data_IF_663665271909
#
_entry.id   IF_663665271909
#
_cell.length_a   1.000
_cell.length_b   1.000
_cell.length_c   1.000
_cell.angle_alpha   90.00
_cell.angle_beta   90.00
_cell.angle_gamma   90.00
#
_symmetry.space_group_name_H-M   'P 1'
#
loop_
_entity.id
_entity.type
_entity.pdbx_description
1 polymer ?
#
# COMPACT_ATOMS: atom_id res chain seq x y z
N UNK A 1 16.46 15.76 13.73
CA UNK A 1 15.33 16.37 13.22
C UNK A 1 15.55 16.22 11.78
N UNK A 2 16.09 15.33 11.01
CA UNK A 2 15.63 14.46 9.79
C UNK A 2 14.68 13.70 9.69
N UNK A 3 14.11 13.01 10.53
CA UNK A 3 13.35 11.68 10.82
C UNK A 3 11.82 12.79 10.91
N UNK A 4 11.96 13.86 11.24
CA UNK A 4 10.68 13.99 11.51
C UNK A 4 9.84 14.91 9.91
N UNK A 5 10.79 14.86 9.37
CA UNK A 5 10.47 15.75 8.22
C UNK A 5 10.10 14.62 6.97
N UNK A 6 11.18 13.25 7.22
CA UNK A 6 10.72 11.96 6.11
C UNK A 6 9.40 11.53 6.29
N UNK A 7 9.07 11.24 7.44
CA UNK A 7 7.89 10.93 8.17
C UNK A 7 6.55 11.57 7.81
N UNK A 8 6.57 13.07 7.87
CA UNK A 8 5.62 14.16 7.17
C UNK A 8 5.16 13.62 6.10
N UNK A 9 6.63 13.93 4.72
CA UNK A 9 6.21 13.41 3.47
C UNK A 9 5.49 12.54 3.10
N UNK A 10 5.99 10.90 4.12
CA UNK A 10 4.97 10.12 3.62
C UNK A 10 3.88 9.56 4.09
N UNK A 11 3.14 10.51 5.43
CA UNK A 11 1.89 10.84 5.75
C UNK A 11 0.94 11.43 4.82
N UNK A 12 1.59 13.02 3.99
CA UNK A 12 1.16 13.42 2.83
C UNK A 12 1.37 12.76 1.94
N UNK A 13 2.18 11.72 1.18
CA UNK A 13 2.24 11.06 0.01
C UNK A 13 1.01 10.04 0.25
N UNK A 14 0.92 9.47 1.31
CA UNK A 14 -0.39 8.44 1.33
C UNK A 14 -1.15 8.82 1.85
N UNK A 15 -2.14 10.03 2.55
CA UNK A 15 -3.18 10.50 2.38
C UNK A 15 -3.28 10.88 0.83
N UNK A 16 -2.65 11.56 0.11
CA UNK A 16 -2.99 12.03 -1.78
C UNK A 16 -2.82 10.59 -2.38
N UNK A 17 -2.35 9.79 -2.28
CA UNK A 17 -2.27 8.35 -2.80
C UNK A 17 -3.74 7.51 -2.55
N UNK A 18 -4.05 7.65 -1.69
CA UNK A 18 -5.25 7.34 -1.04
C UNK A 18 -6.70 8.27 -1.51
N UNK A 19 -6.26 9.05 -1.43
CA UNK A 19 -7.67 10.31 -1.97
C UNK A 19 -7.73 9.49 -3.36
N UNK A 20 -6.53 9.71 -4.19
CA UNK A 20 -6.92 9.40 -5.92
C UNK A 20 -7.33 7.84 -5.77
N UNK A 21 -7.25 6.46 -4.78
CA UNK A 21 -7.82 5.56 -5.07
C UNK A 21 -9.55 5.58 -4.42
N UNK A 22 -9.37 6.56 -3.32
CA UNK A 22 -11.24 7.06 -2.82
C UNK A 22 -11.55 7.74 -4.25
N UNK A 23 -11.07 8.21 -4.62
CA UNK A 23 -11.78 9.47 -6.14
C UNK A 23 -12.43 8.30 -7.01
N UNK A 24 -11.42 7.44 -7.46
CA UNK A 24 -11.47 6.19 -8.54
C UNK A 24 -12.85 5.07 -7.92
N UNK A 25 -12.75 5.05 -6.84
CA UNK A 25 -13.97 4.07 -6.13
C UNK A 25 -15.41 5.12 -6.31
N UNK A 26 -15.04 6.26 -6.15
CA UNK A 26 -16.37 7.01 -5.96
C UNK A 26 -16.61 7.24 -7.14
N UNK A 27 -16.14 7.70 -8.56
CA UNK A 27 -16.64 7.51 -9.87
C UNK A 27 -16.70 6.79 -10.28
N UNK A 28 -16.47 5.36 -9.83
CA UNK A 28 -17.12 3.87 -9.94
C UNK A 28 -18.28 3.71 -9.53
N UNK A 29 -19.49 4.35 -8.87
CA UNK A 29 -20.78 4.55 -7.83
C UNK A 29 -20.48 3.73 -6.86
N UNK A 30 -19.53 3.65 -5.94
CA UNK A 30 -19.05 3.05 -4.88
C UNK A 30 -19.50 3.91 -3.61
N UNK A 31 -20.05 5.11 -3.33
CA UNK A 31 -20.13 6.15 -3.17
C UNK A 31 -20.30 5.90 -1.43
N UNK A 32 -20.81 5.01 -1.12
CA UNK A 32 -20.64 4.44 0.61
C UNK A 32 -19.31 3.88 0.83
N UNK A 33 -18.73 3.19 0.28
CA UNK A 33 -17.50 2.72 0.42
C UNK A 33 -16.49 4.10 0.16
N UNK A 34 -17.05 4.48 0.15
CA UNK A 34 -15.45 5.84 -0.27
C UNK A 34 -14.86 6.04 1.05
N UNK A 35 -14.97 6.12 2.28
CA UNK A 35 -14.61 6.39 3.05
C UNK A 35 -13.67 5.29 3.62
N UNK A 36 -14.51 4.10 3.78
CA UNK A 36 -13.73 3.30 4.19
C UNK A 36 -12.62 2.68 3.15
N UNK A 37 -12.71 2.56 1.35
CA UNK A 37 -11.16 2.63 0.82
C UNK A 37 -10.66 3.74 1.08
N UNK A 38 -10.55 4.63 1.15
CA UNK A 38 -9.84 5.93 1.47
C UNK A 38 -9.33 5.09 3.32
N UNK A 39 -9.83 5.16 4.14
CA UNK A 39 -9.07 4.21 5.61
C UNK A 39 -8.19 3.31 4.84
N UNK A 40 -8.86 2.26 4.34
CA UNK A 40 -7.78 1.30 4.01
C UNK A 40 -7.07 1.92 2.92
N UNK A 41 -6.78 2.21 2.13
CA UNK A 41 -5.79 2.76 1.27
C UNK A 41 -4.43 3.44 2.41
N UNK A 42 -5.13 4.16 2.91
CA UNK A 42 -3.95 5.39 3.59
C UNK A 42 -2.94 4.29 4.46
N UNK A 43 -3.69 3.55 5.48
CA UNK A 43 -2.99 2.59 6.54
C UNK A 43 -1.54 1.85 5.34
N UNK A 44 -2.67 1.42 4.32
CA UNK A 44 -1.06 0.46 3.60
C UNK A 44 -0.42 1.27 3.26
N UNK A 45 -0.73 2.45 2.55
CA UNK A 45 -0.09 3.19 1.86
C UNK A 45 1.15 3.71 3.37
N UNK A 46 0.76 4.27 4.04
CA UNK A 46 1.94 4.60 5.19
C UNK A 46 2.52 3.31 5.79
N UNK A 47 1.48 2.31 5.97
CA UNK A 47 2.37 1.11 6.21
C UNK A 47 3.79 0.53 5.22
N UNK A 48 3.14 0.78 4.02
CA UNK A 48 4.08 0.14 2.62
C UNK A 48 5.63 0.94 2.41
N UNK A 49 5.09 2.09 2.83
CA UNK A 49 6.21 3.26 2.79
C UNK A 49 7.35 3.11 4.22
N UNK A 50 6.96 2.78 5.50
CA UNK A 50 7.25 2.29 6.31
C UNK A 50 8.06 0.49 6.87
N UNK A 51 7.13 -0.10 5.56
CA UNK A 51 7.52 -1.80 5.72
C UNK A 51 9.09 -1.13 4.22
N UNK A 52 9.12 -0.37 3.66
CA UNK A 52 10.23 -0.29 2.50
C UNK A 52 11.70 0.29 2.96
N UNK A 53 10.81 1.39 4.33
CA UNK A 53 12.42 1.73 4.97
C UNK A 53 12.56 0.92 6.14
N UNK A 54 11.93 0.00 6.81
CA UNK A 54 12.80 -0.86 7.16
C UNK A 54 13.41 -1.63 6.47
N UNK A 55 12.80 -2.32 5.55
CA UNK A 55 13.57 -3.20 4.49
C UNK A 55 15.13 -2.99 3.89
N UNK A 56 14.74 -1.32 3.76
CA UNK A 56 16.11 -0.54 3.32
C UNK A 56 17.34 -0.23 4.15
N UNK A 57 16.95 -0.31 5.30
CA UNK A 57 18.28 0.15 6.41
C UNK A 57 18.82 -1.86 6.37
N UNK A 58 17.94 -2.76 6.27
CA UNK A 58 18.70 -4.04 6.35
C UNK A 58 19.91 -4.31 4.98
N UNK A 59 18.84 -4.54 3.45
CA UNK A 59 19.33 -4.66 2.15
C UNK A 59 20.33 -3.89 1.57
N UNK A 60 20.20 -2.79 1.53
CA UNK A 60 20.97 -1.24 1.48
C UNK A 60 20.65 -1.42 -0.18
N UNK A 61 19.61 -1.62 -0.62
CA UNK A 61 20.03 -2.04 -2.50
C UNK A 61 20.11 -0.29 -3.01
N UNK A 62 20.57 -0.34 -4.32
CA UNK A 62 20.56 0.87 -4.69
C UNK A 62 19.99 1.68 -4.97
N UNK A 63 20.04 2.74 -4.97
CA UNK A 63 18.90 4.05 -4.94
C UNK A 63 18.54 4.31 -6.10
N UNK A 64 18.21 3.58 -7.26
CA UNK A 64 17.83 3.26 -8.35
C UNK A 64 16.21 3.82 -8.84
N UNK A 65 15.71 4.52 -9.59
CA UNK A 65 14.05 4.92 -9.86
C UNK A 65 13.50 3.21 -9.94
N UNK A 66 14.21 2.46 -10.87
CA UNK A 66 13.32 1.25 -11.16
C UNK A 66 13.23 0.49 -9.62
N UNK A 67 14.43 0.59 -9.27
CA UNK A 67 14.60 -0.17 -7.88
C UNK A 67 13.48 -0.28 -7.01
N UNK A 68 13.42 1.36 -6.63
CA UNK A 68 12.65 2.00 -5.94
C UNK A 68 10.89 1.85 -6.34
N UNK A 69 11.15 1.62 -7.31
CA UNK A 69 9.12 1.33 -7.52
C UNK A 69 9.01 0.12 -7.86
N UNK A 70 9.70 -1.40 -8.35
CA UNK A 70 9.92 -2.55 -8.00
C UNK A 70 9.46 -2.93 -6.27
N UNK A 71 10.63 -2.40 -5.59
CA UNK A 71 10.24 -2.40 -4.03
C UNK A 71 8.97 -1.94 -3.67
N UNK A 72 8.54 -0.61 -3.66
CA UNK A 72 7.31 -0.56 -3.34
C UNK A 72 5.88 -1.10 -3.95
N UNK A 73 5.99 -1.28 -5.36
CA UNK A 73 5.49 -2.12 -5.66
C UNK A 73 4.92 -3.59 -5.07
N UNK A 74 6.35 -4.65 -4.78
CA UNK A 74 6.31 -5.34 -4.08
C UNK A 74 5.50 -5.72 -2.50
N UNK A 75 5.50 -4.56 -2.10
CA UNK A 75 5.62 -4.01 -0.83
C UNK A 75 4.17 -4.04 -0.52
N UNK A 76 3.73 -3.07 -1.39
CA UNK A 76 2.28 -2.91 -1.33
C UNK A 76 1.16 -4.38 -1.84
N UNK A 77 1.61 -5.09 -2.79
CA UNK A 77 1.53 -6.18 -3.27
C UNK A 77 1.27 -7.21 -1.94
N UNK A 78 2.41 -7.39 -1.18
CA UNK A 78 2.63 -8.20 0.13
C UNK A 78 1.77 -7.89 1.28
N UNK A 79 1.58 -6.65 1.38
CA UNK A 79 1.10 -6.17 2.43
C UNK A 79 -0.75 -5.77 2.35
N UNK A 80 -1.45 -6.06 1.30
CA UNK A 80 -2.32 -6.02 0.54
C UNK A 80 -2.51 -7.82 0.59
N UNK A 81 -1.96 -8.45 0.19
CA UNK A 81 -2.26 -10.00 0.78
C UNK A 81 -2.19 -10.51 1.80
N UNK A 82 -1.46 -9.91 2.56
CA UNK A 82 -1.39 -10.22 4.24
C UNK A 82 -2.84 -9.86 4.52
N UNK A 83 -3.55 -8.43 4.39
CA UNK A 83 -4.19 -7.73 4.89
C UNK A 83 -6.05 -8.63 4.80
N UNK A 84 -5.82 -9.39 3.12
CA UNK A 84 -6.74 -10.09 2.90
C UNK A 84 -6.27 -11.86 3.51
N UNK A 85 -5.83 -12.32 3.84
CA UNK A 85 -5.53 -13.64 3.59
C UNK A 85 -5.20 -13.75 4.99
N UNK A 86 -4.40 -13.26 6.04
CA UNK A 86 -4.34 -13.10 7.34
C UNK A 86 -6.02 -13.41 7.94
N UNK A 87 -6.98 -12.59 7.79
CA UNK A 87 -8.47 -12.54 8.63
C UNK A 87 -8.54 -14.21 8.20
N UNK A 88 -8.83 -14.51 7.01
CA UNK A 88 -9.07 -15.92 6.20
C UNK A 88 -8.30 -16.83 6.84
N UNK A 89 -7.23 -16.69 7.55
CA UNK A 89 -6.49 -18.12 8.15
C UNK A 89 -6.74 -17.90 9.41
N UNK A 90 -6.89 -16.82 10.29
CA UNK A 90 -7.01 -17.19 11.23
C UNK A 90 -8.74 -17.23 11.85
N UNK A 91 -9.67 -16.93 11.01
CA UNK A 91 -10.85 -17.71 10.97
C UNK A 91 -10.69 -19.67 10.96
N UNK A 92 -10.22 -19.86 10.02
CA UNK A 92 -10.13 -21.01 10.15
C UNK A 92 -9.31 -22.38 11.87
N UNK A 93 -7.98 -21.35 11.99
CA UNK A 93 -7.81 -22.10 12.81
C UNK A 93 -8.36 -21.70 14.16
N UNK A 94 -9.52 -20.69 14.77
CA UNK A 94 -9.84 -20.00 15.65
C UNK A 94 -11.45 -20.34 15.20
N UNK A 95 -12.30 -20.42 14.38
CA UNK A 95 -13.59 -20.81 14.02
C UNK A 95 -13.73 -21.62 13.57
N UNK A 96 -13.77 -23.01 13.13
CA UNK A 96 -13.50 -24.39 12.86
C UNK A 96 -14.31 -24.45 11.68
N UNK A 97 -13.80 -23.39 10.41
CA UNK A 97 -14.27 -23.23 9.37
C UNK A 97 -13.35 -24.32 8.69
N UNK A 98 -13.57 -25.60 8.13
CA UNK A 98 -12.85 -26.81 7.02
C UNK A 98 -12.28 -25.99 5.72
N UNK A 99 -10.95 -26.04 6.33
CA UNK A 99 -9.87 -25.78 5.25
C UNK A 99 -10.39 -26.12 3.39
N UNK A 100 -11.22 -26.47 3.50
CA UNK A 100 -11.40 -27.19 1.95
C UNK A 100 -12.51 -26.02 1.20
N UNK A 101 -13.04 -25.25 1.98
CA UNK A 101 -14.13 -23.77 1.70
C UNK A 101 -13.17 -22.77 1.19
N UNK A 102 -11.77 -22.90 1.93
CA UNK A 102 -10.76 -21.37 1.74
C UNK A 102 -9.94 -21.98 0.27
N UNK A 103 -9.75 -23.12 -0.08
CA UNK A 103 -8.92 -23.62 -1.31
C UNK A 103 -10.19 -23.60 -2.47
N UNK A 104 -11.13 -23.42 -2.16
CA UNK A 104 -12.02 -23.44 -3.51
C UNK A 104 -13.14 -22.05 -3.51
N UNK A 105 -12.94 -21.29 -2.82
CA UNK A 105 -13.01 -20.08 -3.06
C UNK A 105 -12.13 -18.94 -3.37
N UNK A 106 -10.92 -18.98 -2.98
CA UNK A 106 -9.56 -18.12 -3.67
C UNK A 106 -9.07 -19.18 -4.88
N UNK A 107 -9.72 -19.06 -5.75
CA UNK A 107 -8.78 -19.35 -7.33
C UNK A 107 -7.30 -18.62 -7.16
N UNK A 108 -6.48 -19.29 -7.68
CA UNK A 108 -5.13 -18.79 -7.90
C UNK A 108 -5.11 -17.07 -8.39
N UNK A 109 -6.43 -16.75 -9.59
CA UNK A 109 -6.43 -15.20 -10.00
C UNK A 109 -7.04 -14.60 -9.06
N UNK A 110 -7.65 -14.69 -8.41
CA UNK A 110 -8.17 -14.03 -7.03
C UNK A 110 -7.22 -13.56 -6.48
N UNK A 111 -6.39 -14.47 -5.79
CA UNK A 111 -4.94 -13.93 -5.62
C UNK A 111 -4.00 -13.25 -5.75
N UNK A 112 -3.92 -13.05 -7.49
CA UNK A 112 -3.07 -12.85 -8.23
C UNK A 112 -3.63 -11.41 -8.44
N UNK A 113 -4.78 -11.34 -8.65
CA UNK A 113 -5.57 -10.37 -8.71
C UNK A 113 -5.52 -8.91 -7.92
N UNK A 114 -5.62 -9.82 -6.24
CA UNK A 114 -5.46 -8.75 -4.93
C UNK A 114 -3.98 -8.32 -5.01
N UNK A 115 -2.77 -9.37 -5.17
CA UNK A 115 -1.75 -9.07 -5.42
C UNK A 115 -1.30 -7.78 -6.42
N UNK A 116 -2.35 -8.00 -7.43
CA UNK A 116 -1.60 -7.05 -8.53
C UNK A 116 -2.34 -5.84 -8.02
N UNK A 117 -3.75 -5.45 -7.40
CA UNK A 117 -3.99 -4.29 -6.87
C UNK A 117 -3.66 -3.65 -5.71
N UNK A 118 -2.55 -4.62 -4.87
CA UNK A 118 -1.44 -4.24 -3.74
C UNK A 118 -0.51 -3.34 -4.59
N UNK A 119 -0.34 -3.75 -5.86
CA UNK A 119 1.41 -3.37 -6.86
C UNK A 119 1.20 -2.15 -7.33
N UNK A 120 0.01 -1.76 -7.60
CA UNK A 120 -0.37 -1.00 -8.42
C UNK A 120 -0.51 0.34 -7.21
N UNK A 121 -0.95 0.29 -6.09
CA UNK A 121 -1.36 0.95 -5.04
C UNK A 121 0.26 1.27 -4.65
N UNK A 122 1.35 0.54 -4.94
CA UNK A 122 2.71 0.87 -4.12
C UNK A 122 3.22 1.41 -5.01
N UNK A 123 2.91 1.03 -6.89
CA UNK A 123 3.75 2.36 -7.53
C UNK A 123 2.36 3.16 -7.28
N UNK A 124 1.49 3.61 -7.28
CA UNK A 124 1.09 5.25 -7.14
C UNK A 124 1.58 5.70 -5.74
N UNK A 125 1.98 5.18 -4.59
CA UNK A 125 2.02 5.88 -3.62
C UNK A 125 3.73 6.42 -3.94
N UNK A 126 4.51 5.58 -4.16
CA UNK A 126 5.65 6.04 -4.80
C UNK A 126 5.82 7.25 -5.21
N UNK A 127 4.78 7.22 -6.66
CA UNK A 127 5.10 8.72 -7.60
C UNK A 127 4.80 10.04 -6.62
N UNK A 128 3.19 9.72 -5.88
CA UNK A 128 3.24 10.64 -4.75
C UNK A 128 4.29 11.10 -3.93
N UNK A 129 4.88 10.02 -3.59
CA UNK A 129 5.99 10.48 -2.61
C UNK A 129 7.15 11.38 -3.06
N UNK A 130 7.82 10.73 -4.26
CA UNK A 130 8.68 11.91 -5.02
C UNK A 130 8.18 12.96 -5.49
N UNK A 131 6.70 13.20 -5.88
CA UNK A 131 6.27 14.47 -6.15
C UNK A 131 6.16 15.37 -4.86
N UNK A 132 5.30 14.51 -3.74
CA UNK A 132 6.01 15.55 -2.52
C UNK A 132 7.42 16.25 -1.85
N UNK A 133 8.28 14.92 -2.13
CA UNK A 133 9.08 15.71 -1.41
C UNK A 133 9.85 16.35 -2.31
N UNK A 134 9.78 16.38 -3.83
CA UNK A 134 10.34 17.28 -4.56
C UNK A 134 9.78 18.78 -4.48
N UNK A 135 8.46 18.88 -4.23
CA UNK A 135 7.66 20.30 -3.95
C UNK A 135 8.07 20.62 -2.66
N UNK A 136 8.43 19.58 -1.41
CA UNK A 136 8.76 19.98 -0.12
C UNK A 136 10.33 20.56 -0.31
N UNK A 137 11.04 20.28 -0.89
CA UNK A 137 12.47 21.02 -1.01
C UNK A 137 12.61 22.17 -1.97
N UNK A 138 11.34 22.22 -2.61
CA UNK A 138 11.52 23.48 -3.55
C UNK A 138 11.04 24.69 -2.39
N UNK A 139 10.00 24.30 -2.00
CA UNK A 139 9.74 25.28 -0.68
C UNK A 139 10.39 25.98 0.71
N UNK A 140 11.55 24.99 0.91
CA UNK A 140 12.59 24.93 1.54
C UNK A 140 13.63 25.51 0.89
N UNK A 141 13.98 25.92 -0.76
CA UNK A 141 15.29 26.30 -1.26
C UNK A 141 14.52 28.40 -1.71
N UNK A 142 13.08 28.22 -1.39
CA UNK A 142 12.54 29.39 -1.63
C UNK A 142 12.54 30.68 -0.60
#
# INVERSE_FOLDING_TARGET
MKGLKEGSVMIIAGMLAALVVSIFFYSRGSGDYTPLVFIVAFIIFVGSGLLVKVCYLWIQWGNRYLTNVLVYMLCGAIILFLLTYIPSVYSIIFESYTFQELITSSSVQGVLQIMGYGAICGLLFYHCYIGVHSLVLKFENS
#
